data_IF_670690143276
#
_entry.id   IF_670690143276
#
_cell.length_a   1.000
_cell.length_b   1.000
_cell.length_c   1.000
_cell.angle_alpha   90.00
_cell.angle_beta   90.00
_cell.angle_gamma   90.00
#
_symmetry.space_group_name_H-M   'P 1'
#
loop_
_entity.id
_entity.type
_entity.pdbx_description
1 polymer ?
#
# COMPACT_ATOMS: atom_id res chain seq x y z
N UNK A 1 -31.00 18.47 -48.36
CA UNK A 1 -31.37 17.65 -46.90
C UNK A 1 -30.36 16.64 -46.48
N UNK A 2 -30.23 16.10 -46.98
CA UNK A 2 -29.24 14.59 -47.03
C UNK A 2 -27.91 14.92 -46.33
N UNK A 3 -27.52 15.84 -46.17
CA UNK A 3 -26.23 16.40 -45.87
C UNK A 3 -25.88 16.97 -44.55
N UNK A 4 -27.25 17.49 -43.97
CA UNK A 4 -27.61 17.23 -42.51
C UNK A 4 -27.81 16.65 -41.77
N UNK A 5 -28.55 15.69 -42.42
CA UNK A 5 -29.13 14.35 -41.54
C UNK A 5 -27.48 13.26 -41.21
N UNK A 6 -26.71 13.23 -42.80
CA UNK A 6 -25.15 12.60 -42.28
C UNK A 6 -23.97 13.12 -41.27
N UNK A 7 -24.29 14.56 -40.50
CA UNK A 7 -23.84 15.04 -40.08
C UNK A 7 -24.55 14.65 -38.59
N UNK A 8 -25.90 14.56 -38.41
CA UNK A 8 -26.38 14.28 -37.12
C UNK A 8 -26.28 12.87 -36.84
N UNK A 9 -26.29 12.32 -38.10
CA UNK A 9 -25.82 10.74 -37.29
C UNK A 9 -24.39 10.37 -36.55
N UNK A 10 -23.51 11.23 -37.63
CA UNK A 10 -22.25 11.19 -37.11
C UNK A 10 -21.88 11.74 -36.15
N UNK A 11 -22.40 13.15 -35.49
CA UNK A 11 -22.37 13.49 -33.98
C UNK A 11 -22.85 12.56 -33.28
N UNK A 12 -24.03 12.07 -33.16
CA UNK A 12 -24.69 11.18 -32.61
C UNK A 12 -24.00 9.63 -32.16
N UNK A 13 -23.52 9.04 -33.14
CA UNK A 13 -22.18 8.01 -33.08
C UNK A 13 -21.53 8.31 -32.51
N UNK A 14 -20.63 9.44 -32.91
CA UNK A 14 -19.47 10.09 -31.53
C UNK A 14 -19.37 10.25 -30.32
N UNK A 15 -20.77 10.71 -29.87
CA UNK A 15 -21.45 10.77 -28.60
C UNK A 15 -21.50 9.86 -28.18
N UNK A 16 -22.22 8.35 -28.67
CA UNK A 16 -22.64 7.39 -28.89
C UNK A 16 -21.29 6.48 -27.45
N UNK A 17 -20.22 6.63 -28.76
CA UNK A 17 -18.76 5.70 -28.47
C UNK A 17 -18.14 6.71 -27.23
N UNK A 18 -18.11 8.18 -27.44
CA UNK A 18 -17.63 8.86 -25.78
C UNK A 18 -18.43 8.52 -25.29
N UNK A 19 -19.65 8.30 -24.52
CA UNK A 19 -20.48 7.55 -23.64
C UNK A 19 -19.85 6.08 -23.07
N UNK A 20 -19.71 5.38 -24.05
CA UNK A 20 -19.61 3.88 -24.07
C UNK A 20 -18.00 4.12 -23.46
N UNK A 21 -17.07 4.83 -24.20
CA UNK A 21 -15.72 4.90 -23.14
C UNK A 21 -15.73 5.43 -22.04
N UNK A 22 -16.15 5.84 -21.47
CA UNK A 22 -16.49 6.66 -20.02
C UNK A 22 -17.06 5.58 -19.34
N UNK A 23 -17.93 4.78 -20.25
CA UNK A 23 -18.64 3.53 -19.01
C UNK A 23 -18.04 2.32 -18.96
N UNK A 24 -17.17 2.24 -19.97
CA UNK A 24 -16.13 1.09 -19.70
C UNK A 24 -14.63 1.42 -19.15
N UNK A 25 -14.73 2.92 -18.59
CA UNK A 25 -13.06 3.51 -17.78
C UNK A 25 -13.15 2.98 -16.56
N UNK A 26 -12.29 1.65 -16.22
CA UNK A 26 -12.38 1.47 -14.53
C UNK A 26 -11.27 2.43 -13.73
N UNK A 27 -11.00 3.67 -14.82
CA UNK A 27 -10.44 4.27 -13.96
C UNK A 27 -10.57 4.59 -12.38
N UNK A 28 -10.03 3.64 -11.04
CA UNK A 28 -10.11 4.41 -10.34
C UNK A 28 -10.53 2.76 -9.11
N UNK A 29 -11.04 2.18 -9.74
CA UNK A 29 -11.66 1.16 -9.25
C UNK A 29 -10.87 0.16 -7.96
N UNK A 30 -9.47 -0.05 -8.31
CA UNK A 30 -8.34 -0.45 -7.54
C UNK A 30 -7.81 0.43 -6.21
N UNK A 31 -8.10 1.71 -6.43
CA UNK A 31 -7.42 2.66 -5.67
C UNK A 31 -7.70 2.05 -4.07
N UNK A 32 -8.89 1.94 -3.34
CA UNK A 32 -8.69 1.27 -2.29
C UNK A 32 -8.13 0.63 -2.08
N UNK A 33 -8.13 -0.70 -3.13
CA UNK A 33 -7.49 -2.22 -2.19
C UNK A 33 -6.06 -1.96 -1.95
N UNK A 34 -5.44 -1.07 -3.26
CA UNK A 34 -3.93 -0.22 -3.35
C UNK A 34 -4.16 0.30 -1.84
N UNK A 35 -5.02 0.89 -1.61
CA UNK A 35 -4.41 1.76 0.04
C UNK A 35 -4.74 1.06 0.99
N UNK A 36 -5.36 0.06 1.16
CA UNK A 36 -6.01 -1.05 2.29
C UNK A 36 -4.42 -2.27 2.21
N UNK A 37 -3.87 -2.41 1.35
CA UNK A 37 -2.77 -3.00 1.18
C UNK A 37 -1.41 -2.50 1.85
N UNK A 38 -1.21 -1.15 1.55
CA UNK A 38 -0.28 0.00 1.90
C UNK A 38 -0.47 0.09 3.69
N UNK A 39 -1.52 0.24 4.23
CA UNK A 39 -2.28 0.07 5.24
C UNK A 39 -1.68 -1.05 6.19
N UNK A 40 -2.56 -2.55 5.69
CA UNK A 40 -1.74 -3.59 6.51
C UNK A 40 -0.21 -4.01 6.21
N UNK A 41 0.20 -3.11 5.07
CA UNK A 41 1.97 -3.31 5.20
C UNK A 41 2.31 -2.79 6.47
N UNK A 42 2.13 -1.27 6.68
CA UNK A 42 2.21 -0.49 7.29
C UNK A 42 2.53 -0.94 8.88
N UNK A 43 1.02 -1.53 9.30
CA UNK A 43 0.67 -1.65 10.44
C UNK A 43 1.53 -3.00 10.64
N UNK A 44 1.04 -4.42 10.02
CA UNK A 44 2.21 -5.53 10.26
C UNK A 44 3.87 -4.85 10.23
N UNK A 45 4.24 -4.08 9.89
CA UNK A 45 5.66 -3.70 9.61
C UNK A 45 6.00 -3.26 11.23
N UNK A 46 4.90 -1.89 11.80
CA UNK A 46 5.13 -1.28 12.79
C UNK A 46 5.17 -2.06 14.47
N UNK A 47 3.92 -2.97 14.07
CA UNK A 47 4.04 -4.10 14.68
C UNK A 47 5.65 -5.08 15.59
N UNK A 48 6.03 -5.54 14.08
CA UNK A 48 7.44 -6.37 13.74
C UNK A 48 7.76 -5.11 14.92
N UNK A 49 8.51 -4.22 14.43
CA UNK A 49 9.45 -3.48 14.73
C UNK A 49 9.19 -2.88 16.37
N UNK A 50 7.97 -2.82 17.11
CA UNK A 50 7.54 -2.89 18.62
C UNK A 50 7.96 -4.28 19.49
N UNK A 51 7.19 -5.11 18.46
CA UNK A 51 7.60 -6.45 19.51
C UNK A 51 9.57 -7.06 19.88
N UNK A 52 10.43 -6.24 18.26
CA UNK A 52 11.47 -6.26 18.27
C UNK A 52 12.22 -5.28 19.75
N UNK A 53 11.96 -4.61 19.45
CA UNK A 53 12.05 -3.07 20.36
C UNK A 53 11.83 -3.73 21.70
N UNK A 54 10.70 -4.42 21.93
CA UNK A 54 10.92 -4.57 23.69
C UNK A 54 11.66 -5.89 23.64
N UNK A 55 11.37 -6.68 22.83
CA UNK A 55 12.85 -7.72 22.91
C UNK A 55 14.21 -7.92 23.71
N UNK A 56 14.23 -7.02 22.70
CA UNK A 56 15.49 -6.29 22.67
C UNK A 56 16.00 -5.46 23.45
N UNK A 57 15.71 -4.31 24.08
CA UNK A 57 15.31 -3.24 24.91
C UNK A 57 15.19 -4.00 26.79
N UNK A 58 14.34 -5.18 26.75
CA UNK A 58 14.12 -5.70 27.85
C UNK A 58 14.75 -6.77 28.33
N UNK A 59 15.00 -7.54 27.51
CA UNK A 59 15.67 -9.21 27.73
C UNK A 59 17.16 -9.51 27.15
N UNK A 60 17.21 -8.86 25.44
CA UNK A 60 18.27 -9.26 24.95
C UNK A 60 19.87 -8.28 25.51
N UNK A 61 19.44 -6.94 25.18
CA UNK A 61 20.17 -6.26 26.15
C UNK A 61 20.76 -6.14 27.35
N UNK A 62 20.22 -6.26 28.41
CA UNK A 62 20.47 -6.43 29.84
C UNK A 62 20.99 -7.37 29.35
N UNK A 63 20.93 -9.28 29.28
CA UNK A 63 21.33 -10.05 28.91
C UNK A 63 23.12 -9.64 28.79
N UNK A 64 22.99 -9.40 27.58
CA UNK A 64 24.70 -9.16 26.99
C UNK A 64 25.62 -8.44 27.95
N UNK A 65 24.91 -7.74 28.57
CA UNK A 65 25.38 -6.62 28.94
C UNK A 65 26.09 -7.29 30.06
N UNK A 66 24.80 -8.11 31.06
CA UNK A 66 25.28 -8.89 32.30
C UNK A 66 26.72 -9.81 31.92
N UNK A 67 25.96 -11.05 30.85
CA UNK A 67 27.25 -11.66 30.43
C UNK A 67 28.39 -11.16 30.10
N UNK A 68 28.51 -9.89 29.36
CA UNK A 68 29.68 -9.46 28.93
C UNK A 68 30.51 -8.81 30.26
N UNK A 69 29.40 -8.84 31.18
CA UNK A 69 30.24 -8.09 32.77
C UNK A 69 31.08 -9.08 33.35
N UNK A 70 30.01 -10.36 33.23
CA UNK A 70 30.19 -11.54 34.03
C UNK A 70 31.95 -11.88 33.34
N UNK A 71 31.93 -11.88 31.46
CA UNK A 71 33.03 -12.34 31.32
C UNK A 71 34.57 -11.35 31.58
N UNK A 72 34.00 -10.25 32.12
CA UNK A 72 35.00 -9.53 32.35
C UNK A 72 35.32 -9.75 33.50
N UNK A 73 34.32 -9.58 34.86
CA UNK A 73 34.69 -9.89 35.98
C UNK A 73 34.71 -11.30 36.38
N UNK A 74 35.22 -12.70 34.98
CA UNK A 74 35.59 -13.74 35.47
C UNK A 74 37.12 -13.46 35.62
N UNK A 75 37.78 -13.01 36.35
CA UNK A 75 39.17 -13.57 36.92
C UNK A 75 38.83 -14.83 37.73
N UNK A 76 39.62 -15.99 37.58
CA UNK A 76 39.49 -17.01 37.88
C UNK A 76 40.20 -17.42 39.71
#
# INVERSE_FOLDING_TARGET
MRKGFERVKRVAAWNMWKVRAVLADRSGENFIDSAIKILMAVVIGALLLAGLYALFSENVLPTLSRRITEMFNYAG
#
